data_IF_386145468456
#
_entry.id   IF_386145468456
#
_cell.length_a   1.000
_cell.length_b   1.000
_cell.length_c   1.000
_cell.angle_alpha   90.00
_cell.angle_beta   90.00
_cell.angle_gamma   90.00
#
_symmetry.space_group_name_H-M   'P 1'
#
loop_
_entity.id
_entity.type
_entity.pdbx_description
1 polymer ?
#
# COMPACT_ATOMS: atom_id res chain seq x y z
N UNK A 1 -28.63 22.24 4.90
CA UNK A 1 -27.38 21.93 5.31
C UNK A 1 -26.50 22.63 6.50
N UNK A 2 -27.44 22.85 7.49
CA UNK A 2 -26.06 23.39 8.43
C UNK A 2 -25.05 23.72 8.55
N UNK A 3 -24.32 24.83 8.66
CA UNK A 3 -23.28 24.98 8.54
C UNK A 3 -22.75 24.77 10.37
N UNK A 4 -21.93 23.70 10.52
CA UNK A 4 -22.05 23.19 11.68
C UNK A 4 -20.47 24.13 12.01
N UNK A 5 -19.92 24.95 11.55
CA UNK A 5 -19.20 25.31 12.01
C UNK A 5 -17.69 24.68 12.25
N UNK A 6 -17.64 23.39 11.66
CA UNK A 6 -16.61 22.65 11.25
C UNK A 6 -15.49 23.30 10.78
N UNK A 7 -14.48 23.04 11.32
CA UNK A 7 -12.83 23.71 9.94
C UNK A 7 -12.80 22.25 9.34
N UNK A 8 -13.36 21.96 8.26
CA UNK A 8 -12.83 21.05 7.07
C UNK A 8 -11.88 20.74 6.75
N UNK A 9 -10.85 21.42 6.87
CA UNK A 9 -9.29 21.97 6.49
C UNK A 9 -8.15 21.31 7.28
N UNK A 10 -8.63 21.94 8.58
CA UNK A 10 -8.31 21.32 9.95
C UNK A 10 -8.21 19.64 9.93
N UNK A 11 -9.81 19.52 9.61
CA UNK A 11 -10.18 17.49 9.70
C UNK A 11 -9.22 16.94 8.60
N UNK A 12 -9.63 17.66 7.29
CA UNK A 12 -8.43 17.05 6.11
C UNK A 12 -7.11 16.77 6.38
N UNK A 13 -6.51 17.78 7.41
CA UNK A 13 -4.89 17.64 7.68
C UNK A 13 -4.55 17.04 9.11
N UNK A 14 -5.72 16.66 9.41
CA UNK A 14 -5.40 15.90 10.96
C UNK A 14 -5.55 14.34 10.81
N UNK A 15 -6.67 14.01 9.91
CA UNK A 15 -7.03 12.84 9.60
C UNK A 15 -6.11 12.19 8.26
N UNK A 16 -5.47 12.70 7.73
CA UNK A 16 -4.47 12.32 6.55
C UNK A 16 -3.18 11.82 7.14
N UNK A 17 -2.99 12.78 8.18
CA UNK A 17 -1.23 12.32 8.92
C UNK A 17 -1.63 11.46 9.83
N UNK A 18 -2.82 11.30 10.63
CA UNK A 18 -3.52 10.60 11.54
C UNK A 18 -3.44 8.60 10.61
N UNK A 19 -3.86 9.11 9.84
CA UNK A 19 -4.35 7.95 8.78
C UNK A 19 -2.83 6.69 8.39
N UNK A 20 -2.26 8.11 7.64
CA UNK A 20 -1.07 8.19 7.46
C UNK A 20 -0.07 6.74 8.26
N UNK A 21 -0.23 7.83 9.36
CA UNK A 21 0.73 7.06 10.35
C UNK A 21 0.34 5.97 11.45
N UNK A 22 -1.16 5.81 11.49
CA UNK A 22 -1.48 4.48 12.11
C UNK A 22 -1.58 2.85 11.01
N UNK A 23 -0.97 3.77 9.31
CA UNK A 23 -1.18 2.91 8.83
C UNK A 23 0.51 1.61 8.50
N UNK A 24 1.30 2.95 9.15
CA UNK A 24 2.72 2.01 9.37
C UNK A 24 2.67 0.98 10.55
N UNK A 25 1.97 1.32 11.50
CA UNK A 25 1.97 0.56 12.97
C UNK A 25 0.78 -0.62 12.23
N UNK A 26 0.25 -0.79 11.35
CA UNK A 26 -0.01 -2.07 10.45
C UNK A 26 0.60 -2.80 9.23
N UNK A 27 1.73 -1.95 8.73
CA UNK A 27 2.78 -2.57 7.92
C UNK A 27 3.27 -3.42 8.82
N UNK A 28 4.25 -2.91 9.61
CA UNK A 28 5.34 -3.27 10.38
C UNK A 28 4.96 -4.67 11.35
N UNK A 29 3.53 -5.24 11.48
CA UNK A 29 2.77 -6.16 11.97
C UNK A 29 3.07 -7.33 11.45
N UNK A 30 3.39 -8.28 11.87
CA UNK A 30 3.90 -9.66 10.91
C UNK A 30 3.01 -10.59 11.12
N UNK A 31 2.10 -10.73 11.97
CA UNK A 31 1.26 -11.48 11.64
C UNK A 31 -0.32 -10.64 11.96
N UNK A 32 -0.62 -9.97 10.78
CA UNK A 32 -1.70 -9.43 10.32
C UNK A 32 -3.17 -10.35 10.27
N UNK A 33 -4.22 -10.21 10.33
CA UNK A 33 -5.30 -10.76 10.31
C UNK A 33 -5.68 -9.89 8.58
N UNK A 34 -7.00 -10.99 7.85
CA UNK A 34 -7.54 -10.57 6.48
C UNK A 34 -8.20 -9.06 6.91
N UNK A 35 -8.84 -9.30 8.35
CA UNK A 35 -9.40 -7.80 8.81
C UNK A 35 -8.34 -6.47 8.95
N UNK A 36 -7.31 -6.80 9.24
CA UNK A 36 -6.05 -6.18 9.50
C UNK A 36 -5.94 -5.27 8.29
N UNK A 37 -5.50 -6.89 7.05
CA UNK A 37 -4.70 -5.89 5.45
C UNK A 37 -6.00 -5.39 4.98
N UNK A 38 -7.11 -5.09 5.41
CA UNK A 38 -8.13 -4.46 4.68
C UNK A 38 -8.13 -2.97 5.36
N UNK A 39 -8.02 -3.06 6.94
CA UNK A 39 -7.85 -1.55 7.52
C UNK A 39 -6.72 -1.07 6.96
N UNK A 40 -5.55 -1.70 7.28
CA UNK A 40 -4.29 -1.41 6.22
C UNK A 40 -4.30 -0.09 5.48
N UNK A 41 -5.44 -1.05 4.16
CA UNK A 41 -5.25 -0.54 2.92
C UNK A 41 -6.46 0.46 2.98
N UNK A 42 -7.88 0.60 3.88
CA UNK A 42 -8.71 1.85 3.83
C UNK A 42 -7.79 3.04 4.58
N UNK A 43 -7.23 3.04 5.57
CA UNK A 43 -6.38 4.08 6.30
C UNK A 43 -5.22 4.29 5.02
N UNK A 44 -4.77 3.80 4.41
CA UNK A 44 -3.93 4.28 3.43
C UNK A 44 -4.45 5.25 2.45
N UNK A 45 -5.61 4.53 1.82
CA UNK A 45 -6.56 5.28 0.69
C UNK A 45 -7.25 6.43 1.54
N UNK A 46 -7.57 6.15 2.80
CA UNK A 46 -8.35 7.25 3.65
C UNK A 46 -7.55 8.74 3.66
N UNK A 47 -5.52 8.27 4.29
CA UNK A 47 -4.89 9.30 3.99
C UNK A 47 -4.81 9.99 2.59
N UNK A 48 -4.79 9.79 1.53
CA UNK A 48 -4.42 10.24 0.37
C UNK A 48 -5.62 11.02 0.00
N UNK A 49 -6.65 10.26 -0.10
CA UNK A 49 -7.75 11.18 -0.23
C UNK A 49 -8.04 12.62 0.03
N UNK A 50 -7.44 12.70 1.80
CA UNK A 50 -7.60 13.75 2.28
C UNK A 50 -6.65 14.66 2.11
N UNK A 51 -5.44 14.24 1.90
CA UNK A 51 -4.17 15.04 1.21
C UNK A 51 -4.98 15.41 -0.36
N UNK A 52 -5.80 15.28 -1.34
CA UNK A 52 -6.01 15.31 -2.24
C UNK A 52 -7.28 16.52 -2.08
N UNK A 53 -7.41 16.86 -0.99
CA UNK A 53 -8.73 17.59 -0.77
C UNK A 53 -8.03 18.96 0.25
N UNK A 54 -6.72 19.13 0.01
CA UNK A 54 -5.79 20.33 0.85
C UNK A 54 -5.32 21.14 -1.02
N UNK A 55 -5.54 22.37 -0.33
CA UNK A 55 -4.71 23.11 -1.48
C UNK A 55 -3.44 23.23 -1.14
N UNK A 56 -3.04 23.24 0.05
CA UNK A 56 -1.65 23.89 0.68
C UNK A 56 -0.60 21.80 0.52
N UNK A 57 -1.73 21.31 0.06
CA UNK A 57 -0.39 19.84 -0.23
C UNK A 57 1.05 19.86 -0.91
N UNK A 58 2.07 19.56 0.14
CA UNK A 58 3.14 19.31 -0.83
C UNK A 58 3.37 18.05 -1.58
N UNK A 59 3.73 18.32 -3.11
CA UNK A 59 3.66 17.73 -4.25
C UNK A 59 4.16 15.78 -3.38
N UNK A 60 4.88 16.15 -2.53
CA UNK A 60 6.14 15.56 -2.01
C UNK A 60 4.87 14.07 -1.22
N UNK A 61 4.24 15.28 -0.29
CA UNK A 61 3.42 14.15 0.70
C UNK A 61 2.12 13.37 -0.07
N UNK A 62 2.09 14.19 -1.05
CA UNK A 62 1.17 12.54 -1.90
C UNK A 62 2.37 11.82 -2.47
N UNK A 63 3.59 11.94 -3.12
CA UNK A 63 4.55 11.04 -3.74
C UNK A 63 4.75 9.54 -2.74
N UNK A 64 4.40 10.20 -1.42
CA UNK A 64 5.01 9.25 0.12
C UNK A 64 3.76 8.34 0.04
N UNK A 65 2.35 9.06 -0.02
CA UNK A 65 1.15 8.68 -0.06
C UNK A 65 0.64 7.66 -0.95
N UNK A 66 0.60 8.09 -1.88
CA UNK A 66 0.95 6.68 -3.25
C UNK A 66 1.65 5.62 -2.58
N UNK A 67 2.76 6.10 -2.70
CA UNK A 67 3.91 4.77 -2.53
C UNK A 67 3.74 3.91 -1.51
N UNK A 68 3.00 4.82 -0.28
CA UNK A 68 2.61 3.53 0.62
C UNK A 68 1.40 2.55 0.25
N UNK A 69 0.64 3.42 -0.18
CA UNK A 69 -0.39 2.40 -0.63
C UNK A 69 -0.28 1.35 -1.93
N UNK A 70 1.12 1.72 -2.88
CA UNK A 70 1.66 0.67 -3.65
C UNK A 70 2.15 -0.72 -3.07
N UNK A 71 3.14 -0.16 -1.66
CA UNK A 71 3.76 -0.85 -0.74
C UNK A 71 2.82 -2.20 0.03
N UNK A 72 1.67 -1.48 0.29
CA UNK A 72 0.55 -2.01 1.20
C UNK A 72 -0.46 -3.09 -0.40
N UNK A 73 -0.35 -2.61 -1.60
CA UNK A 73 -0.29 -3.77 -2.47
C UNK A 73 0.52 -4.84 -2.88
N UNK A 74 2.02 -4.59 -2.55
CA UNK A 74 3.00 -5.62 -3.11
C UNK A 74 2.39 -6.72 -1.69
N UNK A 75 2.17 -6.00 -0.24
CA UNK A 75 2.35 -6.44 0.46
C UNK A 75 1.32 -8.05 0.55
N UNK A 76 -0.19 -7.09 0.04
CA UNK A 76 -1.52 -7.95 -0.17
C UNK A 76 -1.25 -9.38 -1.33
N UNK A 77 -0.17 -9.33 -2.62
CA UNK A 77 0.37 -9.93 -3.52
C UNK A 77 -0.92 -8.86 -5.02
N UNK A 78 -1.44 -7.91 -4.61
CA UNK A 78 -1.84 -6.95 -5.79
C UNK A 78 -1.40 -6.51 -6.67
N UNK A 79 -0.39 -7.09 -7.17
CA UNK A 79 0.69 -6.65 -8.07
C UNK A 79 0.68 -5.79 -9.28
N UNK A 80 -1.20 -5.29 -9.81
CA UNK A 80 -1.26 -4.67 -10.87
C UNK A 80 -1.55 -3.26 -10.57
N UNK A 81 -2.26 -3.32 -9.30
CA UNK A 81 -2.13 -2.40 -8.12
C UNK A 81 -1.11 -1.59 -7.69
N UNK A 82 -0.11 -2.37 -6.98
CA UNK A 82 0.99 -1.99 -6.60
C UNK A 82 1.61 -1.27 -7.71
N UNK A 83 2.15 -1.84 -9.26
CA UNK A 83 2.40 -0.99 -10.01
C UNK A 83 1.39 0.12 -10.12
N UNK A 84 0.56 0.04 -10.48
CA UNK A 84 -0.36 1.39 -10.57
C UNK A 84 -0.25 2.71 -9.66
N UNK A 85 -0.13 2.48 -8.32
CA UNK A 85 0.00 3.30 -7.39
C UNK A 85 1.36 3.97 -7.47
N UNK A 86 2.76 2.68 -7.73
CA UNK A 86 3.72 3.08 -7.83
C UNK A 86 4.07 4.14 -9.32
N UNK A 87 3.10 3.87 -9.70
CA UNK A 87 3.67 5.21 -11.22
C UNK A 87 2.72 6.70 -10.88
N UNK A 88 1.64 6.32 -10.01
CA UNK A 88 1.08 7.65 -9.14
C UNK A 88 1.91 8.36 -8.55
N UNK A 89 2.56 7.67 -7.43
CA UNK A 89 3.67 8.18 -6.44
C UNK A 89 4.74 8.57 -7.52
N UNK A 90 5.36 8.05 -8.56
CA UNK A 90 6.49 8.52 -9.51
C UNK A 90 6.22 10.40 -10.01
N UNK A 91 5.24 10.21 -10.58
CA UNK A 91 4.46 11.24 -11.22
C UNK A 91 4.36 12.55 -10.18
N UNK A 92 3.65 12.36 -8.93
CA UNK A 92 4.12 13.05 -7.97
C UNK A 92 5.03 13.77 -7.52
N UNK A 93 5.91 12.57 -7.59
CA UNK A 93 7.50 13.14 -6.92
C UNK A 93 8.22 14.14 -7.66
N UNK A 94 8.11 13.55 -9.29
CA UNK A 94 8.65 13.95 -10.25
C UNK A 94 8.39 15.37 -10.39
N UNK A 95 6.96 15.78 -9.75
CA UNK A 95 6.50 17.52 -9.94
C UNK A 95 6.95 18.14 -8.54
N UNK A 96 7.54 17.49 -7.67
CA UNK A 96 8.08 17.83 -6.39
C UNK A 96 9.74 18.07 -6.32
N UNK A 97 10.13 17.84 -7.89
CA UNK A 97 11.96 17.73 -7.19
C UNK A 97 12.99 16.65 -7.19
N UNK A 98 12.79 15.45 -7.51
CA UNK A 98 12.51 14.34 -6.96
C UNK A 98 14.42 13.98 -6.16
N UNK A 99 13.56 13.26 -4.98
CA UNK A 99 14.29 12.72 -3.86
C UNK A 99 14.82 11.44 -4.55
N UNK A 100 15.42 10.81 -4.66
CA UNK A 100 16.07 9.43 -5.18
C UNK A 100 15.37 8.22 -4.13
N UNK A 101 14.80 8.43 -2.87
CA UNK A 101 13.94 7.34 -2.13
C UNK A 101 12.63 7.46 -3.34
N UNK A 102 12.14 8.34 -3.83
CA UNK A 102 10.41 7.92 -4.47
C UNK A 102 11.12 6.90 -5.76
N UNK A 103 12.17 6.79 -6.34
CA UNK A 103 12.51 6.35 -7.46
C UNK A 103 12.92 4.71 -6.97
N UNK A 104 13.01 4.31 -6.44
CA UNK A 104 13.51 3.05 -5.49
C UNK A 104 12.74 2.16 -5.23
N UNK A 105 11.95 2.75 -4.61
CA UNK A 105 10.62 2.49 -4.14
C UNK A 105 9.33 1.71 -5.26
N UNK A 106 9.28 2.70 -6.09
CA UNK A 106 8.48 2.14 -7.79
C UNK A 106 9.06 0.73 -7.93
N UNK A 107 10.50 0.69 -8.37
CA UNK A 107 10.96 -0.83 -8.59
C UNK A 107 10.74 -2.03 -7.42
N UNK A 108 10.86 -1.60 -6.24
CA UNK A 108 10.53 -2.44 -5.43
C UNK A 108 8.87 -3.24 -5.23
N UNK A 109 8.10 -2.52 -5.85
CA UNK A 109 6.61 -2.98 -6.32
C UNK A 109 6.46 -4.12 -7.33
N UNK A 110 8.04 -4.29 -7.68
CA UNK A 110 7.70 -5.42 -9.00
C UNK A 110 7.40 -6.32 -7.54
N UNK A 111 6.47 -7.63 -8.04
CA UNK A 111 5.67 -8.65 -7.33
C UNK A 111 7.54 -9.79 -7.31
N UNK A 112 7.59 -10.21 -6.24
CA UNK A 112 8.11 -11.61 -5.68
C UNK A 112 7.14 -12.61 -5.65
N UNK A 113 7.32 -13.71 -6.03
CA UNK A 113 6.28 -14.58 -6.20
C UNK A 113 5.70 -14.99 -4.68
N UNK A 114 4.29 -14.88 -4.35
CA UNK A 114 3.87 -15.27 -3.44
C UNK A 114 3.96 -16.44 -2.75
N UNK A 115 4.26 -16.85 -1.62
CA UNK A 115 4.52 -17.66 -0.66
C UNK A 115 3.12 -18.05 -0.52
N UNK A 116 2.49 -19.11 -0.85
CA UNK A 116 1.10 -20.10 -0.49
C UNK A 116 1.59 -20.82 0.50
N UNK A 117 0.73 -20.63 1.04
CA UNK A 117 1.27 -22.17 2.49
C UNK A 117 0.36 -23.31 1.51
N UNK A 118 -0.25 -23.54 0.63
CA UNK A 118 -0.92 -24.44 0.08
C UNK A 118 -0.19 -25.07 -0.81
N UNK A 119 0.93 -24.82 -0.86
CA UNK A 119 2.19 -25.69 -1.70
C UNK A 119 2.48 -26.62 -1.27
N UNK A 120 2.37 -27.00 0.34
CA UNK A 120 3.15 -27.91 0.81
C UNK A 120 2.32 -29.27 0.65
N UNK A 121 1.25 -29.31 0.60
CA UNK A 121 0.15 -31.04 0.36
C UNK A 121 0.26 -31.45 -0.97
N UNK A 122 0.69 -30.97 -2.01
CA UNK A 122 0.47 -31.47 -3.23
C UNK A 122 1.20 -32.58 -3.28
N UNK A 123 2.97 -32.51 -2.56
CA UNK A 123 4.02 -33.04 -3.37
C UNK A 123 4.72 -34.55 -2.64
N UNK A 124 3.92 -35.12 -1.82
CA UNK A 124 3.66 -36.43 -1.40
C UNK A 124 3.07 -37.41 -1.87
N UNK A 125 2.47 -37.33 -3.46
CA UNK A 125 1.41 -38.40 -3.87
C UNK A 125 1.63 -38.37 -5.17
N UNK A 126 3.17 -38.51 -5.87
CA UNK A 126 3.42 -39.48 -6.94
C UNK A 126 4.80 -39.65 -7.52
N UNK A 127 4.89 -41.19 -6.43
CA UNK A 127 6.11 -41.82 -6.98
C UNK A 127 5.77 -42.90 -6.85
N UNK A 128 4.92 -43.83 -6.67
CA UNK A 128 5.14 -45.28 -6.97
C UNK A 128 5.91 -46.25 -8.28
N UNK A 129 6.68 -45.75 -8.28
CA UNK A 129 7.74 -46.86 -9.54
C UNK A 129 7.29 -48.30 -9.59
N UNK A 130 6.96 -49.36 -10.62
CA UNK A 130 6.49 -49.88 -10.96
C UNK A 130 8.06 -50.95 -11.05
N UNK A 131 8.06 -51.76 -10.35
CA UNK A 131 9.41 -53.01 -10.42
C UNK A 131 9.03 -53.66 -11.72
N UNK A 132 9.71 -53.78 -12.93
CA UNK A 132 10.14 -54.86 -13.98
C UNK A 132 11.05 -55.88 -13.47
N UNK A 133 10.30 -57.46 -13.90
CA UNK A 133 10.99 -58.60 -13.49
C UNK A 133 11.87 -58.33 -14.30
#
# INVERSE_FOLDING_TARGET
MTDVGFDTAKAHAFFAADCFSNTWGLIDKADRTPEEDERMLELAMASVWRWTKREDVAPNNLAVGYWQVSRIHALLGRASEARRYGKLSLVRGQKGGSDPFTIGYAYEALPVPSRSPDALHSATSTSRRPRRR
#
